data_IF_075879668186
#
_entry.id   IF_075879668186
#
_cell.length_a   1.000
_cell.length_b   1.000
_cell.length_c   1.000
_cell.angle_alpha   90.00
_cell.angle_beta   90.00
_cell.angle_gamma   90.00
#
_symmetry.space_group_name_H-M   'P 1'
#
loop_
_entity.id
_entity.type
_entity.pdbx_description
1 polymer ?
2 non-polymer ?
3 non-polymer ?
4 non-polymer ?
5 water ?
#
# COMPACT_ATOMS: atom_id res chain seq x y z
N UNK A 22 -20.55 17.94 4.95
CA UNK A 22 -20.64 16.46 4.82
C UNK A 22 -20.33 15.78 6.15
N UNK A 23 -21.33 15.10 6.70
CA UNK A 23 -21.26 14.49 8.03
C UNK A 23 -21.07 12.97 7.98
N UNK A 24 -20.99 12.42 6.77
CA UNK A 24 -20.88 10.98 6.56
C UNK A 24 -19.45 10.50 6.58
N UNK A 25 -19.20 9.38 5.90
CA UNK A 25 -17.87 8.78 5.86
C UNK A 25 -17.15 9.14 4.58
N UNK A 26 -15.87 9.47 4.71
CA UNK A 26 -14.98 9.69 3.59
C UNK A 26 -13.98 8.51 3.51
N UNK A 27 -14.01 7.80 2.37
CA UNK A 27 -13.17 6.64 2.12
C UNK A 27 -11.99 6.99 1.17
N UNK A 28 -10.76 6.81 1.64
CA UNK A 28 -9.57 7.05 0.85
C UNK A 28 -9.16 5.79 0.08
N UNK A 29 -9.08 5.91 -1.25
CA UNK A 29 -8.62 4.81 -2.12
C UNK A 29 -7.56 5.31 -3.09
N UNK A 30 -6.80 4.39 -3.65
CA UNK A 30 -5.89 4.73 -4.75
C UNK A 30 -6.31 4.07 -6.07
N UNK A 31 -5.95 4.74 -7.18
CA UNK A 31 -6.25 4.24 -8.53
C UNK A 31 -5.52 2.97 -8.86
N UNK A 32 -6.00 2.30 -9.89
CA UNK A 32 -5.43 1.01 -10.30
C UNK A 32 -6.00 -0.12 -9.48
N UNK A 33 -5.13 -1.02 -9.02
CA UNK A 33 -5.56 -2.29 -8.45
C UNK A 33 -6.37 -2.17 -7.16
N UNK A 34 -6.03 -1.22 -6.30
CA UNK A 34 -6.77 -1.05 -5.05
C UNK A 34 -8.21 -0.62 -5.34
N UNK A 35 -8.39 0.35 -6.24
CA UNK A 35 -9.74 0.77 -6.65
C UNK A 35 -10.47 -0.41 -7.31
N UNK A 36 -9.80 -1.07 -8.25
CA UNK A 36 -10.40 -2.19 -8.97
C UNK A 36 -10.84 -3.34 -8.08
N UNK A 37 -10.01 -3.69 -7.10
CA UNK A 37 -10.31 -4.82 -6.21
C UNK A 37 -11.18 -4.43 -5.00
N UNK A 38 -11.29 -3.14 -4.69
CA UNK A 38 -12.18 -2.69 -3.64
C UNK A 38 -13.64 -2.55 -4.14
N UNK A 39 -13.82 -2.20 -5.41
CA UNK A 39 -15.18 -1.92 -5.94
C UNK A 39 -16.22 -3.03 -5.70
N UNK A 40 -15.84 -4.30 -5.90
CA UNK A 40 -16.79 -5.39 -5.57
C UNK A 40 -17.18 -5.46 -4.09
N UNK A 41 -16.25 -5.17 -3.20
CA UNK A 41 -16.54 -5.13 -1.76
C UNK A 41 -17.50 -3.99 -1.46
N UNK A 42 -17.25 -2.84 -2.06
CA UNK A 42 -18.12 -1.69 -1.88
C UNK A 42 -19.52 -1.94 -2.46
N UNK A 43 -19.59 -2.55 -3.64
CA UNK A 43 -20.87 -2.91 -4.24
C UNK A 43 -21.69 -3.78 -3.31
N UNK A 44 -21.07 -4.85 -2.81
CA UNK A 44 -21.72 -5.74 -1.87
C UNK A 44 -22.19 -5.03 -0.59
N UNK A 45 -21.51 -3.95 -0.23
CA UNK A 45 -21.89 -3.10 0.92
C UNK A 45 -22.87 -1.96 0.59
N UNK A 46 -23.45 -1.95 -0.61
CA UNK A 46 -24.40 -0.93 -1.03
C UNK A 46 -23.76 0.37 -1.49
N UNK A 47 -22.48 0.34 -1.85
CA UNK A 47 -21.77 1.58 -2.23
C UNK A 47 -21.19 1.40 -3.64
N UNK A 48 -21.66 2.22 -4.58
CA UNK A 48 -21.10 2.24 -5.93
C UNK A 48 -20.77 3.65 -6.32
N UNK A 49 -19.63 3.79 -7.00
CA UNK A 49 -19.27 5.05 -7.63
C UNK A 49 -20.23 5.35 -8.80
N UNK A 50 -20.42 6.64 -9.07
CA UNK A 50 -21.34 7.07 -10.12
C UNK A 50 -20.61 7.35 -11.42
N UNK A 51 -19.28 7.29 -11.39
CA UNK A 51 -18.47 7.33 -12.60
C UNK A 51 -17.15 6.65 -12.36
N UNK A 52 -16.36 6.50 -13.42
CA UNK A 52 -15.01 5.95 -13.33
C UNK A 52 -14.04 7.05 -12.90
N UNK A 53 -13.45 6.95 -11.69
CA UNK A 53 -12.42 7.93 -11.31
C UNK A 53 -11.16 7.95 -12.19
N UNK A 54 -10.84 6.83 -12.85
CA UNK A 54 -9.68 6.74 -13.75
C UNK A 54 -9.76 7.78 -14.90
N UNK A 55 -10.98 8.06 -15.38
CA UNK A 55 -11.21 9.00 -16.49
C UNK A 55 -11.57 10.44 -16.06
N UNK A 56 -11.38 10.77 -14.78
CA UNK A 56 -11.69 12.10 -14.28
C UNK A 56 -10.46 12.75 -13.63
N UNK A 57 -10.41 14.08 -13.73
CA UNK A 57 -9.43 14.88 -13.01
C UNK A 57 -9.89 15.16 -11.57
N UNK A 58 -11.19 14.98 -11.30
CA UNK A 58 -11.74 15.15 -9.96
C UNK A 58 -11.13 14.18 -8.96
N UNK A 59 -11.17 14.60 -7.70
CA UNK A 59 -10.58 13.82 -6.62
C UNK A 59 -11.60 13.37 -5.57
N UNK A 60 -12.72 14.07 -5.42
CA UNK A 60 -13.82 13.69 -4.53
C UNK A 60 -14.99 13.18 -5.36
N UNK A 61 -15.52 12.01 -5.00
CA UNK A 61 -16.57 11.34 -5.75
C UNK A 61 -17.72 10.93 -4.85
N UNK A 62 -18.95 11.27 -5.25
CA UNK A 62 -20.10 10.75 -4.52
C UNK A 62 -20.28 9.27 -4.82
N UNK A 63 -21.13 8.62 -4.03
CA UNK A 63 -21.50 7.24 -4.28
C UNK A 63 -23.02 7.10 -4.30
N UNK A 64 -23.49 5.91 -4.64
CA UNK A 64 -24.89 5.55 -4.54
C UNK A 64 -25.44 5.74 -3.12
N UNK A 65 -24.59 5.60 -2.10
CA UNK A 65 -24.98 5.89 -0.71
C UNK A 65 -24.59 7.36 -0.37
N UNK A 66 -25.58 8.22 -0.05
CA UNK A 66 -25.24 9.61 0.31
C UNK A 66 -24.46 9.81 1.61
N UNK A 67 -24.34 8.78 2.45
CA UNK A 67 -23.46 8.86 3.62
C UNK A 67 -21.99 8.49 3.34
N UNK A 68 -21.64 8.16 2.10
CA UNK A 68 -20.28 7.74 1.76
C UNK A 68 -19.80 8.45 0.51
N UNK A 69 -18.63 9.08 0.62
CA UNK A 69 -17.90 9.63 -0.53
C UNK A 69 -16.49 9.06 -0.54
N UNK A 70 -15.87 9.16 -1.70
CA UNK A 70 -14.58 8.55 -1.97
C UNK A 70 -13.57 9.62 -2.34
N UNK A 71 -12.40 9.60 -1.69
CA UNK A 71 -11.22 10.33 -2.15
C UNK A 71 -10.30 9.42 -2.92
N UNK A 72 -9.82 9.88 -4.06
CA UNK A 72 -8.83 9.16 -4.86
C UNK A 72 -7.48 9.82 -4.63
N UNK A 73 -6.56 9.05 -4.07
CA UNK A 73 -5.26 9.56 -3.65
C UNK A 73 -4.16 8.66 -4.16
N UNK A 74 -2.93 9.18 -4.16
CA UNK A 74 -1.76 8.34 -4.36
C UNK A 74 -1.74 7.35 -3.19
N UNK A 75 -1.33 6.11 -3.46
CA UNK A 75 -1.31 5.09 -2.42
C UNK A 75 -0.56 5.54 -1.16
N UNK A 76 0.56 6.23 -1.34
CA UNK A 76 1.37 6.67 -0.20
C UNK A 76 0.68 7.74 0.66
N UNK A 77 -0.30 8.47 0.12
CA UNK A 77 -1.06 9.46 0.88
C UNK A 77 -2.28 8.92 1.63
N UNK A 78 -2.71 7.69 1.34
CA UNK A 78 -3.91 7.13 1.98
C UNK A 78 -3.77 7.10 3.52
N UNK A 79 -2.67 6.53 4.04
CA UNK A 79 -2.48 6.52 5.50
C UNK A 79 -2.43 7.90 6.13
N UNK A 80 -1.79 8.83 5.43
CA UNK A 80 -1.74 10.23 5.84
C UNK A 80 -3.12 10.86 6.01
N UNK A 81 -3.97 10.74 5.00
CA UNK A 81 -5.32 11.31 5.09
C UNK A 81 -6.14 10.68 6.22
N UNK A 82 -6.03 9.37 6.35
CA UNK A 82 -6.77 8.63 7.36
C UNK A 82 -6.28 8.98 8.78
N UNK A 83 -4.95 8.95 8.98
CA UNK A 83 -4.33 9.33 10.26
C UNK A 83 -4.83 10.69 10.71
N UNK A 84 -4.80 11.67 9.81
CA UNK A 84 -5.19 13.04 10.12
C UNK A 84 -6.68 13.28 10.19
N UNK A 85 -7.49 12.30 9.78
CA UNK A 85 -8.95 12.43 9.83
C UNK A 85 -9.54 13.15 8.64
N UNK A 86 -8.74 13.46 7.62
CA UNK A 86 -9.26 14.00 6.37
C UNK A 86 -10.09 12.95 5.61
N UNK A 87 -9.75 11.68 5.82
CA UNK A 87 -10.62 10.56 5.50
C UNK A 87 -10.89 9.77 6.80
N UNK A 88 -12.08 9.17 6.88
CA UNK A 88 -12.45 8.36 8.05
C UNK A 88 -11.86 6.97 8.00
N UNK A 89 -11.74 6.44 6.79
CA UNK A 89 -11.17 5.13 6.56
C UNK A 89 -10.59 5.05 5.16
N UNK A 90 -9.86 3.98 4.92
CA UNK A 90 -9.13 3.82 3.66
C UNK A 90 -8.60 2.43 3.47
N UNK A 91 -8.19 2.15 2.24
CA UNK A 91 -7.59 0.86 1.86
C UNK A 91 -6.15 1.11 1.41
N UNK A 92 -5.20 0.59 2.19
CA UNK A 92 -3.78 0.83 1.95
C UNK A 92 -3.03 -0.49 1.93
N UNK A 93 -2.02 -0.60 1.07
CA UNK A 93 -1.18 -1.79 1.02
C UNK A 93 -0.40 -1.92 2.32
N UNK A 94 -0.18 -3.15 2.78
CA UNK A 94 0.61 -3.40 4.00
C UNK A 94 2.02 -2.77 3.90
N UNK A 95 2.61 -2.86 2.71
CA UNK A 95 3.91 -2.22 2.38
C UNK A 95 3.94 -0.72 2.70
N UNK A 96 2.90 -0.01 2.28
CA UNK A 96 2.77 1.44 2.50
C UNK A 96 2.56 1.70 4.00
N UNK A 97 1.75 0.87 4.64
CA UNK A 97 1.49 0.99 6.08
C UNK A 97 2.73 0.77 6.94
N UNK A 98 3.49 -0.28 6.63
CA UNK A 98 4.76 -0.55 7.30
C UNK A 98 5.74 0.62 7.14
N UNK A 99 5.82 1.16 5.94
CA UNK A 99 6.76 2.23 5.63
C UNK A 99 6.35 3.55 6.29
N UNK A 100 5.08 3.88 6.16
CA UNK A 100 4.52 5.10 6.76
C UNK A 100 4.49 5.02 8.28
N UNK A 101 4.15 3.85 8.83
CA UNK A 101 3.88 3.70 10.26
C UNK A 101 2.38 3.65 10.50
N UNK A 102 1.92 2.65 11.24
CA UNK A 102 0.49 2.41 11.43
C UNK A 102 0.02 2.62 12.88
N UNK A 103 0.83 3.30 13.69
CA UNK A 103 0.53 3.48 15.11
C UNK A 103 -0.57 4.51 15.42
N UNK A 104 -0.98 5.31 14.42
CA UNK A 104 -2.02 6.32 14.65
C UNK A 104 -3.26 6.14 13.77
N UNK A 105 -3.45 4.90 13.32
CA UNK A 105 -4.70 4.46 12.72
C UNK A 105 -4.99 3.08 13.31
N UNK A 106 -6.19 2.55 13.12
CA UNK A 106 -6.47 1.16 13.44
C UNK A 106 -6.54 0.37 12.15
N UNK A 107 -5.82 -0.75 12.08
CA UNK A 107 -5.94 -1.72 11.00
C UNK A 107 -7.00 -2.73 11.41
N UNK A 108 -8.15 -2.71 10.72
CA UNK A 108 -9.26 -3.56 11.13
C UNK A 108 -9.40 -4.85 10.33
N UNK A 109 -9.12 -4.83 9.03
CA UNK A 109 -9.26 -6.01 8.18
C UNK A 109 -8.11 -6.17 7.22
N UNK A 110 -7.76 -7.42 6.95
CA UNK A 110 -6.91 -7.78 5.85
C UNK A 110 -7.90 -8.12 4.74
N UNK A 111 -7.92 -7.30 3.70
CA UNK A 111 -8.88 -7.49 2.61
C UNK A 111 -8.46 -8.56 1.62
N UNK A 112 -7.19 -9.00 1.70
CA UNK A 112 -6.64 -10.05 0.83
C UNK A 112 -6.70 -9.69 -0.66
N UNK A 113 -6.63 -8.38 -0.96
CA UNK A 113 -6.56 -7.87 -2.32
C UNK A 113 -5.18 -7.24 -2.54
N UNK A 114 -4.85 -7.01 -3.80
CA UNK A 114 -3.55 -6.48 -4.25
C UNK A 114 -2.42 -7.22 -3.54
N UNK A 115 -2.47 -8.54 -3.65
CA UNK A 115 -1.53 -9.42 -2.96
C UNK A 115 -0.19 -9.52 -3.69
N UNK A 116 0.88 -9.33 -2.94
CA UNK A 116 2.23 -9.36 -3.48
C UNK A 116 3.20 -9.59 -2.32
N UNK A 117 4.49 -9.42 -2.55
CA UNK A 117 5.44 -9.50 -1.45
C UNK A 117 6.57 -8.50 -1.58
N UNK A 118 7.02 -8.01 -0.43
CA UNK A 118 8.21 -7.18 -0.37
C UNK A 118 9.40 -8.09 -0.44
N UNK A 119 10.34 -7.79 -1.32
CA UNK A 119 11.54 -8.61 -1.49
C UNK A 119 12.76 -7.74 -1.70
N UNK A 120 13.94 -8.30 -1.46
CA UNK A 120 15.19 -7.71 -1.94
C UNK A 120 15.45 -8.28 -3.32
N UNK A 121 16.17 -7.54 -4.14
CA UNK A 121 16.56 -8.00 -5.47
C UNK A 121 17.85 -7.34 -5.92
N UNK A 122 18.56 -8.00 -6.82
CA UNK A 122 19.82 -7.50 -7.37
C UNK A 122 20.03 -8.02 -8.79
N UNK A 123 21.13 -7.59 -9.41
CA UNK A 123 21.49 -8.08 -10.74
C UNK A 123 21.73 -9.58 -10.62
N UNK A 124 21.18 -10.34 -11.57
CA UNK A 124 21.24 -11.81 -11.53
C UNK A 124 22.70 -12.28 -11.51
N UNK A 125 23.02 -13.06 -10.47
CA UNK A 125 24.36 -13.63 -10.24
C UNK A 125 25.47 -12.62 -9.95
N UNK A 126 25.15 -11.36 -9.69
CA UNK A 126 26.19 -10.39 -9.33
C UNK A 126 26.56 -10.63 -7.88
N UNK A 127 27.87 -10.74 -7.57
CA UNK A 127 28.26 -10.84 -6.16
C UNK A 127 28.11 -9.51 -5.41
N UNK A 128 27.94 -9.58 -4.11
CA UNK A 128 27.89 -8.39 -3.28
C UNK A 128 29.27 -7.75 -3.20
N UNK A 129 29.33 -6.41 -3.11
CA UNK A 129 30.64 -5.76 -3.00
C UNK A 129 31.18 -5.87 -1.59
N UNK A 130 32.47 -5.55 -1.42
CA UNK A 130 33.14 -5.60 -0.12
C UNK A 130 33.02 -4.25 0.58
N UNK A 131 31.83 -3.99 1.10
CA UNK A 131 31.56 -2.79 1.92
C UNK A 131 30.11 -2.81 2.38
N UNK A 132 29.76 -1.85 3.24
CA UNK A 132 28.36 -1.61 3.64
C UNK A 132 27.49 -1.54 2.38
N UNK A 133 26.39 -2.30 2.37
CA UNK A 133 25.51 -2.34 1.19
C UNK A 133 24.71 -1.04 1.02
N UNK A 134 24.41 -0.71 -0.23
CA UNK A 134 23.58 0.42 -0.58
C UNK A 134 22.29 -0.13 -1.16
N UNK A 135 21.17 0.19 -0.53
CA UNK A 135 19.86 -0.30 -0.93
C UNK A 135 19.12 0.87 -1.56
N UNK A 136 18.67 0.72 -2.81
CA UNK A 136 17.88 1.75 -3.47
C UNK A 136 16.43 1.31 -3.38
N UNK A 137 15.58 2.17 -2.83
CA UNK A 137 14.21 1.78 -2.55
C UNK A 137 13.38 2.97 -2.13
N UNK A 138 12.08 2.90 -2.38
CA UNK A 138 11.14 3.80 -1.71
C UNK A 138 10.80 3.35 -0.29
N UNK A 139 11.03 2.08 0.03
CA UNK A 139 10.70 1.51 1.33
C UNK A 139 11.91 1.55 2.26
N UNK A 140 12.31 2.77 2.61
CA UNK A 140 13.57 3.01 3.32
C UNK A 140 13.54 2.47 4.74
N UNK A 141 12.42 2.69 5.44
CA UNK A 141 12.24 2.19 6.81
C UNK A 141 12.17 0.67 6.85
N UNK A 142 11.44 0.08 5.91
CA UNK A 142 11.34 -1.39 5.81
C UNK A 142 12.70 -2.00 5.48
N UNK A 143 13.43 -1.38 4.54
CA UNK A 143 14.76 -1.86 4.15
C UNK A 143 15.71 -1.85 5.34
N UNK A 144 15.76 -0.74 6.05
CA UNK A 144 16.60 -0.64 7.24
C UNK A 144 16.27 -1.71 8.27
N UNK A 145 14.97 -1.83 8.58
CA UNK A 145 14.52 -2.81 9.57
C UNK A 145 14.82 -4.23 9.12
N UNK A 146 14.57 -4.54 7.83
CA UNK A 146 14.84 -5.89 7.36
C UNK A 146 16.33 -6.27 7.41
N UNK A 147 17.19 -5.38 6.94
CA UNK A 147 18.62 -5.70 6.93
C UNK A 147 19.14 -5.77 8.35
N UNK A 148 18.63 -4.90 9.23
CA UNK A 148 18.97 -4.96 10.65
C UNK A 148 18.58 -6.32 11.25
N UNK A 149 17.43 -6.86 10.87
CA UNK A 149 17.04 -8.22 11.32
C UNK A 149 17.96 -9.33 10.80
N UNK A 150 18.69 -9.07 9.71
CA UNK A 150 19.72 -9.97 9.17
C UNK A 150 21.13 -9.65 9.65
N UNK A 151 21.27 -8.78 10.65
CA UNK A 151 22.56 -8.42 11.21
C UNK A 151 23.37 -7.36 10.47
N UNK A 152 22.74 -6.63 9.54
CA UNK A 152 23.44 -5.66 8.70
C UNK A 152 22.92 -4.23 8.86
N UNK A 153 23.84 -3.27 9.05
CA UNK A 153 23.54 -1.86 8.87
C UNK A 153 23.84 -1.52 7.43
N UNK A 154 22.90 -0.90 6.76
CA UNK A 154 23.05 -0.59 5.34
C UNK A 154 22.84 0.89 5.14
N UNK A 155 23.40 1.43 4.08
CA UNK A 155 23.00 2.73 3.57
C UNK A 155 21.78 2.54 2.67
N UNK A 156 20.84 3.48 2.80
CA UNK A 156 19.61 3.46 2.01
C UNK A 156 19.59 4.70 1.14
N UNK A 157 19.28 4.51 -0.15
CA UNK A 157 19.08 5.60 -1.08
C UNK A 157 17.59 5.65 -1.40
N UNK A 158 16.95 6.76 -1.03
CA UNK A 158 15.52 6.96 -1.22
C UNK A 158 15.22 7.25 -2.70
N UNK A 159 14.33 6.44 -3.27
CA UNK A 159 13.85 6.61 -4.64
C UNK A 159 12.35 6.68 -4.59
N UNK A 160 11.77 7.33 -5.60
CA UNK A 160 10.33 7.46 -5.72
C UNK A 160 9.74 6.59 -6.80
N UNK A 161 10.55 6.11 -7.74
CA UNK A 161 10.04 5.23 -8.79
C UNK A 161 11.07 4.34 -9.44
N UNK A 162 10.57 3.36 -10.18
CA UNK A 162 11.38 2.54 -11.07
C UNK A 162 12.63 1.99 -10.39
N UNK A 163 12.42 1.31 -9.28
CA UNK A 163 13.50 0.66 -8.55
C UNK A 163 14.39 -0.21 -9.42
N UNK A 164 13.77 -0.94 -10.36
CA UNK A 164 14.49 -1.89 -11.24
C UNK A 164 15.66 -1.31 -12.02
N UNK A 165 15.64 -0.01 -12.29
CA UNK A 165 16.73 0.66 -12.97
C UNK A 165 18.00 0.81 -12.13
N UNK A 166 17.82 1.01 -10.82
CA UNK A 166 18.92 1.39 -9.95
C UNK A 166 20.13 0.43 -10.01
N UNK A 167 19.90 -0.89 -9.83
CA UNK A 167 21.05 -1.81 -9.93
C UNK A 167 21.76 -1.79 -11.30
N UNK A 168 21.00 -1.56 -12.39
CA UNK A 168 21.55 -1.59 -13.74
C UNK A 168 22.52 -0.45 -14.03
N UNK A 169 22.35 0.69 -13.38
CA UNK A 169 23.25 1.84 -13.54
C UNK A 169 24.13 2.05 -12.32
N UNK A 170 24.16 1.06 -11.43
CA UNK A 170 25.03 1.07 -10.27
C UNK A 170 24.63 1.99 -9.12
N UNK A 171 23.42 2.52 -9.14
CA UNK A 171 22.84 3.20 -7.98
C UNK A 171 22.38 2.12 -7.02
N UNK A 172 23.11 1.92 -5.94
CA UNK A 172 22.78 0.81 -5.04
C UNK A 172 23.09 -0.60 -5.55
N UNK A 173 23.36 -1.47 -4.58
CA UNK A 173 23.73 -2.87 -4.81
C UNK A 173 22.52 -3.76 -4.88
N UNK A 174 21.49 -3.43 -4.11
CA UNK A 174 20.25 -4.16 -4.12
C UNK A 174 19.12 -3.16 -4.11
N UNK A 175 17.93 -3.63 -4.43
CA UNK A 175 16.72 -2.86 -4.24
C UNK A 175 15.82 -3.58 -3.25
N UNK A 176 14.87 -2.83 -2.70
CA UNK A 176 13.74 -3.40 -1.99
C UNK A 176 12.51 -2.88 -2.71
N UNK A 177 11.68 -3.80 -3.16
CA UNK A 177 10.46 -3.45 -3.87
C UNK A 177 9.43 -4.55 -3.75
N UNK A 178 8.19 -4.23 -4.12
CA UNK A 178 7.15 -5.24 -4.20
C UNK A 178 7.30 -6.04 -5.47
N UNK A 179 7.11 -7.35 -5.33
CA UNK A 179 7.17 -8.31 -6.42
C UNK A 179 5.89 -9.13 -6.40
N UNK A 180 5.32 -9.36 -7.57
CA UNK A 180 4.14 -10.22 -7.73
C UNK A 180 4.49 -11.37 -8.68
N UNK A 181 4.40 -11.17 -9.99
CA UNK A 181 4.77 -12.20 -10.96
C UNK A 181 6.28 -12.39 -11.04
N UNK A 182 7.04 -11.32 -10.78
CA UNK A 182 8.47 -11.30 -11.04
C UNK A 182 8.84 -10.83 -12.44
N UNK A 183 7.85 -10.47 -13.26
CA UNK A 183 8.08 -10.03 -14.64
C UNK A 183 8.98 -8.81 -14.71
N UNK A 184 8.77 -7.86 -13.82
CA UNK A 184 9.57 -6.63 -13.80
C UNK A 184 11.06 -6.91 -13.52
N UNK A 185 11.33 -7.76 -12.53
CA UNK A 185 12.71 -8.17 -12.23
C UNK A 185 13.33 -8.91 -13.41
N UNK A 186 12.64 -9.92 -13.95
CA UNK A 186 13.13 -10.72 -15.10
C UNK A 186 13.36 -9.88 -16.35
N UNK A 187 12.44 -8.97 -16.67
CA UNK A 187 12.60 -8.06 -17.80
C UNK A 187 13.85 -7.19 -17.72
N UNK A 188 14.33 -6.95 -16.51
CA UNK A 188 15.50 -6.12 -16.26
C UNK A 188 16.75 -6.88 -15.82
N UNK A 189 16.77 -8.20 -15.99
CA UNK A 189 17.92 -9.01 -15.61
C UNK A 189 18.22 -9.05 -14.11
N UNK A 190 17.19 -8.81 -13.29
CA UNK A 190 17.31 -8.89 -11.85
C UNK A 190 16.69 -10.20 -11.34
N UNK A 191 17.11 -10.62 -10.15
CA UNK A 191 16.56 -11.80 -9.48
C UNK A 191 16.25 -11.46 -8.02
N UNK A 192 15.15 -11.97 -7.50
CA UNK A 192 14.81 -11.82 -6.08
C UNK A 192 15.83 -12.59 -5.26
N UNK A 193 16.30 -11.98 -4.17
CA UNK A 193 17.26 -12.60 -3.26
C UNK A 193 16.57 -13.03 -1.97
N UNK A 194 15.88 -12.11 -1.30
CA UNK A 194 15.24 -12.40 -0.01
C UNK A 194 13.78 -12.05 -0.05
N UNK A 195 12.99 -12.83 0.68
CA UNK A 195 11.56 -12.60 0.87
C UNK A 195 11.43 -11.85 2.19
N UNK A 196 10.93 -10.62 2.15
CA UNK A 196 10.83 -9.81 3.38
C UNK A 196 9.52 -10.13 4.09
N UNK A 197 8.40 -9.91 3.41
CA UNK A 197 7.09 -10.28 3.96
C UNK A 197 6.04 -10.32 2.87
N UNK A 198 4.91 -10.95 3.18
CA UNK A 198 3.74 -10.91 2.31
C UNK A 198 3.03 -9.56 2.51
N UNK A 199 2.42 -9.08 1.44
CA UNK A 199 1.72 -7.81 1.43
C UNK A 199 0.34 -8.06 0.83
N UNK A 200 -0.65 -7.40 1.43
CA UNK A 200 -2.01 -7.35 0.92
C UNK A 200 -2.56 -6.01 1.35
N UNK A 201 -3.69 -5.62 0.75
CA UNK A 201 -4.32 -4.36 1.13
C UNK A 201 -5.16 -4.51 2.40
N UNK A 202 -5.11 -3.47 3.24
CA UNK A 202 -5.73 -3.50 4.56
C UNK A 202 -6.74 -2.37 4.71
N UNK A 203 -7.78 -2.61 5.48
CA UNK A 203 -8.78 -1.58 5.81
C UNK A 203 -8.31 -0.91 7.09
N UNK A 204 -8.05 0.39 6.98
CA UNK A 204 -7.59 1.20 8.11
C UNK A 204 -8.62 2.27 8.43
N UNK A 205 -8.71 2.64 9.71
CA UNK A 205 -9.71 3.58 10.19
C UNK A 205 -9.04 4.63 11.11
N UNK A 206 -9.51 5.87 11.01
CA UNK A 206 -9.07 6.94 11.91
C UNK A 206 -9.56 6.62 13.32
N UNK A 207 -8.69 6.85 14.31
CA UNK A 207 -8.95 6.40 15.68
C UNK A 207 -10.13 7.13 16.31
N UNK A 208 -10.34 8.40 15.93
CA UNK A 208 -11.49 9.19 16.40
C UNK A 208 -12.78 8.83 15.62
N UNK A 209 -12.68 8.73 14.29
CA UNK A 209 -13.81 8.34 13.45
C UNK A 209 -14.40 6.99 13.86
N UNK A 210 -13.53 6.06 14.26
CA UNK A 210 -13.97 4.74 14.75
C UNK A 210 -14.89 4.89 15.95
N UNK A 211 -14.53 5.79 16.86
CA UNK A 211 -15.30 6.05 18.06
C UNK A 211 -16.58 6.84 17.75
N UNK A 212 -16.47 7.88 16.95
CA UNK A 212 -17.56 8.83 16.75
C UNK A 212 -18.52 8.51 15.62
N UNK A 213 -18.09 7.73 14.63
CA UNK A 213 -18.95 7.39 13.48
C UNK A 213 -19.14 5.88 13.33
N UNK A 214 -19.09 5.16 14.46
CA UNK A 214 -19.18 3.70 14.45
C UNK A 214 -20.49 3.20 13.84
N UNK A 215 -21.58 3.94 14.04
CA UNK A 215 -22.88 3.59 13.48
C UNK A 215 -22.89 3.53 11.95
N UNK A 216 -22.17 4.44 11.31
CA UNK A 216 -22.00 4.42 9.85
C UNK A 216 -20.99 3.35 9.41
N UNK A 217 -19.89 3.24 10.14
CA UNK A 217 -18.83 2.29 9.79
C UNK A 217 -19.24 0.84 9.92
N UNK A 218 -19.94 0.52 11.00
CA UNK A 218 -20.16 -0.88 11.39
C UNK A 218 -20.77 -1.76 10.28
N UNK A 219 -21.89 -1.33 9.66
CA UNK A 219 -22.44 -2.16 8.57
C UNK A 219 -21.49 -2.37 7.40
N UNK A 220 -20.70 -1.35 7.06
CA UNK A 220 -19.76 -1.44 5.95
C UNK A 220 -18.63 -2.42 6.31
N UNK A 221 -18.08 -2.26 7.51
CA UNK A 221 -17.05 -3.18 8.01
C UNK A 221 -17.58 -4.60 8.07
N UNK A 222 -18.79 -4.78 8.60
CA UNK A 222 -19.44 -6.10 8.64
C UNK A 222 -19.65 -6.68 7.26
N UNK A 223 -20.02 -5.84 6.29
CA UNK A 223 -20.18 -6.30 4.91
C UNK A 223 -18.86 -6.75 4.31
N UNK A 224 -17.82 -5.95 4.50
CA UNK A 224 -16.49 -6.29 3.99
C UNK A 224 -15.99 -7.60 4.57
N UNK A 225 -16.14 -7.76 5.88
CA UNK A 225 -15.72 -8.97 6.56
C UNK A 225 -16.43 -10.19 5.97
N UNK A 226 -17.74 -10.09 5.78
CA UNK A 226 -18.53 -11.13 5.15
C UNK A 226 -18.05 -11.44 3.72
N UNK A 227 -17.86 -10.39 2.91
CA UNK A 227 -17.38 -10.57 1.53
C UNK A 227 -16.03 -11.28 1.46
N UNK A 228 -15.09 -10.92 2.32
CA UNK A 228 -13.75 -11.53 2.29
C UNK A 228 -13.70 -12.96 2.85
N UNK A 229 -14.71 -13.36 3.63
CA UNK A 229 -14.85 -14.77 4.00
C UNK A 229 -15.17 -15.58 2.74
#
# INVERSE_FOLDING_TARGET
GMTEVTNSLPTSGLLNEANDEFLGLTLALSKGRILEETMPLLRAAGVELLEDPEASRKLIFPTSNPNVRVLILRASDVPTYVEHGAADFGVAGKDVLLEHGANHVYELLDLKIAQCKLMTAGVKDAPLPNRRLRIATKYVNVARAYFASQGQQVDVIKLYGSMELAPLVGLGDLIVDVVDTGNTLRANGLEARDHICDVSSRLIVNQVSYKRKFALLEPILDSFKNSINSTS
#
